data_IF_160866374096
#
_entry.id   IF_160866374096
#
_cell.length_a   1.000
_cell.length_b   1.000
_cell.length_c   1.000
_cell.angle_alpha   90.00
_cell.angle_beta   90.00
_cell.angle_gamma   90.00
#
_symmetry.space_group_name_H-M   'P 1'
#
loop_
_entity.id
_entity.type
_entity.pdbx_description
1 polymer ?
#
# COMPACT_ATOMS: atom_id res chain seq x y z
N UNK A 1 -1.67 -43.28 41.55
CA UNK A 1 -3.06 -43.22 41.13
C UNK A 1 -2.53 -41.43 40.53
N UNK A 2 -3.16 -41.41 39.27
CA UNK A 2 -2.71 -40.47 38.32
C UNK A 2 -4.37 -39.81 38.32
N UNK A 3 -4.07 -38.86 38.49
CA UNK A 3 -5.84 -37.93 38.18
C UNK A 3 -5.58 -37.13 37.04
N UNK A 4 -5.36 -36.93 35.82
CA UNK A 4 -5.72 -36.75 34.36
C UNK A 4 -6.44 -34.95 34.67
N UNK A 5 -5.89 -33.69 34.04
CA UNK A 5 -6.33 -32.84 34.31
C UNK A 5 -7.44 -32.68 33.21
N UNK A 6 -8.87 -32.41 33.55
CA UNK A 6 -10.16 -32.21 32.45
C UNK A 6 -9.72 -30.96 31.62
N UNK A 7 -9.26 -31.45 30.47
CA UNK A 7 -9.43 -30.12 29.21
C UNK A 7 -10.47 -29.67 28.63
N UNK A 8 -11.08 -28.65 28.89
CA UNK A 8 -12.24 -28.18 28.39
C UNK A 8 -11.63 -27.71 27.23
N UNK A 9 -11.62 -28.39 25.82
CA UNK A 9 -12.05 -28.19 24.41
C UNK A 9 -13.09 -27.54 24.27
N UNK A 10 -13.14 -26.00 24.16
CA UNK A 10 -13.67 -24.60 23.86
C UNK A 10 -13.87 -25.20 22.45
N UNK A 11 -15.12 -25.77 21.85
CA UNK A 11 -15.30 -25.69 19.75
C UNK A 11 -15.91 -25.00 19.92
N UNK A 12 -15.13 -23.62 19.13
CA UNK A 12 -15.96 -22.66 18.68
C UNK A 12 -16.62 -23.39 17.43
N UNK A 13 -17.98 -23.44 17.48
CA UNK A 13 -18.50 -23.90 16.23
C UNK A 13 -18.76 -22.82 15.42
N UNK A 14 -18.63 -22.73 14.17
CA UNK A 14 -18.94 -21.89 13.32
C UNK A 14 -20.55 -21.43 13.17
N UNK A 15 -20.89 -21.09 14.19
CA UNK A 15 -22.50 -20.22 13.65
C UNK A 15 -22.62 -19.07 12.48
N UNK A 16 -22.76 -20.23 11.04
CA UNK A 16 -23.19 -18.97 9.96
C UNK A 16 -24.38 -18.55 10.59
N UNK A 17 -24.31 -17.61 11.11
CA UNK A 17 -25.13 -16.23 11.27
C UNK A 17 -24.92 -15.19 9.84
N UNK A 18 -25.57 -15.43 8.80
CA UNK A 18 -25.26 -14.53 7.82
C UNK A 18 -26.44 -12.93 8.46
N UNK A 19 -25.01 -12.35 9.03
CA UNK A 19 -25.61 -10.68 9.78
C UNK A 19 -24.38 -9.79 8.54
N UNK A 20 -25.32 -9.46 7.39
CA UNK A 20 -25.00 -8.70 6.53
C UNK A 20 -25.06 -7.71 7.91
N UNK A 21 -24.10 -6.87 8.60
CA UNK A 21 -23.50 -5.26 8.74
C UNK A 21 -23.24 -4.75 7.20
N UNK A 22 -23.92 -4.17 6.97
CA UNK A 22 -23.38 -2.86 6.09
C UNK A 22 -22.13 -2.23 6.55
N UNK A 23 -21.30 -2.96 6.21
CA UNK A 23 -19.75 -2.09 6.64
C UNK A 23 -19.60 -1.01 7.20
N UNK A 24 -19.72 -0.96 8.22
CA UNK A 24 -19.91 1.31 8.57
C UNK A 24 -18.19 1.28 8.40
N UNK A 25 -18.73 2.39 7.71
CA UNK A 25 -17.00 2.99 7.34
C UNK A 25 -16.29 3.71 8.21
N UNK A 26 -15.43 3.27 9.04
CA UNK A 26 -14.53 4.28 9.96
C UNK A 26 -13.85 5.24 9.38
N UNK A 27 -13.98 6.20 10.44
CA UNK A 27 -13.61 7.43 10.02
C UNK A 27 -13.07 8.44 11.10
N UNK A 28 -11.83 8.90 10.18
CA UNK A 28 -10.83 9.42 11.76
C UNK A 28 -10.58 10.76 10.78
N UNK A 29 -11.46 11.74 11.38
CA UNK A 29 -10.74 13.19 11.16
C UNK A 29 -10.02 13.78 11.51
N UNK A 30 -8.96 14.79 11.03
CA UNK A 30 -8.01 15.42 11.28
C UNK A 30 -8.22 17.14 10.87
N UNK A 31 -7.55 18.24 11.54
CA UNK A 31 -7.40 19.62 11.22
C UNK A 31 -7.08 19.90 9.81
N UNK A 32 -6.55 19.29 10.05
CA UNK A 32 -4.92 19.64 8.76
C UNK A 32 -3.97 18.49 8.56
N UNK A 33 -3.93 18.61 6.81
CA UNK A 33 -2.69 17.56 6.36
C UNK A 33 -1.88 18.48 5.72
N UNK A 34 -0.78 17.78 5.83
CA UNK A 34 0.63 18.56 5.34
C UNK A 34 1.15 17.30 4.81
N UNK A 35 1.81 17.85 3.45
CA UNK A 35 2.55 16.87 2.56
C UNK A 35 3.86 17.46 3.01
N UNK A 36 4.48 15.93 3.85
CA UNK A 36 6.36 16.70 4.03
C UNK A 36 6.82 16.08 3.32
N UNK A 37 6.68 15.09 2.44
CA UNK A 37 7.29 14.54 1.16
C UNK A 37 6.70 13.90 0.18
N UNK A 38 7.00 13.98 -1.17
CA UNK A 38 6.43 13.90 -2.49
C UNK A 38 7.48 13.65 -3.64
N UNK A 39 7.00 12.30 -4.02
CA UNK A 39 8.11 12.16 -5.37
C UNK A 39 6.92 11.29 -6.65
N UNK A 40 7.48 12.34 -7.74
CA UNK A 40 6.49 12.03 -8.75
C UNK A 40 7.42 10.66 -10.27
N UNK A 41 6.80 9.88 -10.65
CA UNK A 41 7.66 9.00 -11.64
C UNK A 41 6.69 8.92 -12.50
N UNK A 42 6.88 8.67 -13.90
CA UNK A 42 6.42 7.15 -14.53
C UNK A 42 6.54 6.10 -14.80
N UNK A 43 5.83 5.29 -15.10
CA UNK A 43 5.71 3.84 -14.83
C UNK A 43 5.32 3.10 -15.48
N UNK A 44 5.98 2.39 -16.55
CA UNK A 44 6.01 1.26 -17.43
C UNK A 44 5.22 0.23 -17.55
N UNK A 45 4.52 -0.83 -18.52
CA UNK A 45 3.59 -1.59 -17.84
C UNK A 45 4.98 -2.75 -18.62
N UNK A 46 5.15 -4.25 -17.66
CA UNK A 46 5.98 -4.79 -17.48
C UNK A 46 4.90 -6.39 -18.35
N UNK A 47 3.97 -6.80 -17.03
CA UNK A 47 2.83 -7.64 -17.50
C UNK A 47 1.82 -7.09 -16.73
N UNK A 48 0.85 -6.77 -17.61
CA UNK A 48 -0.87 -6.47 -17.49
C UNK A 48 -1.64 -7.42 -17.87
N UNK A 49 -2.91 -7.85 -16.99
CA UNK A 49 -4.17 -8.31 -17.56
C UNK A 49 -4.97 -7.06 -18.33
N UNK A 50 -5.83 -7.58 -19.31
CA UNK A 50 -6.55 -6.88 -19.41
C UNK A 50 -8.05 -6.27 -18.45
N UNK A 51 -8.01 -7.35 -17.58
CA UNK A 51 -9.08 -7.23 -16.72
C UNK A 51 -8.95 -6.75 -15.16
N UNK A 52 -7.40 -6.35 -15.15
CA UNK A 52 -6.96 -5.31 -13.92
C UNK A 52 -7.03 -3.97 -13.64
N UNK A 53 -8.03 -3.71 -12.70
CA UNK A 53 -8.49 -2.27 -12.67
C UNK A 53 -7.68 -0.79 -13.03
N UNK A 54 -5.87 -1.33 -13.04
CA UNK A 54 -5.35 -0.10 -13.59
C UNK A 54 -5.14 0.15 -15.35
N UNK A 55 -5.96 -1.07 -15.86
CA UNK A 55 -5.72 -0.80 -17.20
C UNK A 55 -6.77 0.14 -17.56
N UNK A 56 -8.35 0.19 -17.03
CA UNK A 56 -8.91 1.16 -17.32
C UNK A 56 -8.61 2.63 -17.24
N UNK A 57 -7.98 2.59 -15.49
CA UNK A 57 -7.11 4.16 -15.35
C UNK A 57 -5.92 4.66 -16.35
N UNK A 58 -5.03 3.42 -16.86
CA UNK A 58 -3.90 3.95 -17.84
C UNK A 58 -4.45 3.91 -19.10
N UNK A 59 -5.50 3.71 -19.85
CA UNK A 59 -6.31 3.38 -21.38
C UNK A 59 -6.09 2.45 -21.76
N UNK A 60 -5.37 1.18 -21.48
CA UNK A 60 -5.03 -0.18 -22.11
C UNK A 60 -4.14 -0.35 -21.59
N UNK A 61 -3.55 -1.72 -21.90
CA UNK A 61 -2.87 -2.59 -21.39
C UNK A 61 -1.16 -1.95 -21.42
N UNK A 62 -0.89 -1.78 -22.23
CA UNK A 62 0.39 -1.22 -22.98
C UNK A 62 0.76 0.61 -22.58
N UNK A 63 0.11 1.23 -21.87
CA UNK A 63 -0.26 2.36 -21.71
C UNK A 63 0.87 3.02 -20.27
N UNK A 64 1.68 3.70 -20.36
CA UNK A 64 2.50 4.26 -19.52
C UNK A 64 1.23 4.50 -18.13
N UNK A 65 1.57 5.01 -16.60
CA UNK A 65 0.82 5.66 -15.63
C UNK A 65 1.57 6.85 -14.95
N UNK A 66 1.19 7.57 -14.39
CA UNK A 66 2.65 8.62 -13.50
C UNK A 66 1.42 7.92 -12.30
N UNK A 67 2.94 7.57 -10.84
CA UNK A 67 2.58 7.41 -10.03
C UNK A 67 3.35 8.64 -8.90
N UNK A 68 2.34 9.16 -7.83
CA UNK A 68 2.64 9.84 -6.92
C UNK A 68 2.78 9.43 -5.71
N UNK A 69 3.44 9.29 -5.01
CA UNK A 69 4.05 8.56 -3.55
C UNK A 69 4.72 9.33 -2.69
N UNK A 70 3.91 9.51 -1.54
CA UNK A 70 4.58 10.35 -0.33
C UNK A 70 4.23 10.31 1.10
N UNK A 71 4.45 10.78 1.79
CA UNK A 71 4.14 11.44 3.28
C UNK A 71 3.64 12.63 3.70
N UNK A 72 2.22 12.56 4.24
CA UNK A 72 1.29 12.86 4.91
C UNK A 72 1.11 13.07 6.63
N UNK A 73 1.60 14.67 6.75
CA UNK A 73 0.59 14.81 8.09
C UNK A 73 -0.05 15.07 8.26
N UNK A 74 -0.68 14.16 9.41
CA UNK A 74 -2.18 14.39 9.41
C UNK A 74 -2.45 15.04 10.56
N UNK A 75 -2.65 16.19 11.59
CA UNK A 75 -2.14 17.00 12.29
C UNK A 75 -3.56 17.03 13.39
N UNK A 76 -3.95 17.31 14.55
CA UNK A 76 -4.97 17.89 15.27
C UNK A 76 -4.49 18.65 16.73
N UNK A 77 -5.29 19.80 16.71
CA UNK A 77 -5.14 20.53 17.78
C UNK A 77 -3.47 21.59 17.21
N UNK A 78 -3.25 21.49 16.23
CA UNK A 78 -1.50 21.99 15.84
C UNK A 78 -0.67 20.84 16.20
N UNK A 79 -0.89 19.64 16.35
CA UNK A 79 0.12 18.34 16.74
C UNK A 79 -0.07 17.48 15.84
N UNK A 80 1.35 16.83 15.55
CA UNK A 80 1.65 15.58 14.21
C UNK A 80 0.97 14.91 15.31
N UNK A 81 -0.34 13.47 14.84
CA UNK A 81 -0.98 13.04 15.08
C UNK A 81 -0.65 11.12 15.18
N UNK A 82 -0.91 11.56 13.19
CA UNK A 82 -0.33 10.22 12.49
C UNK A 82 0.76 11.18 11.48
N UNK A 83 1.56 10.12 10.90
CA UNK A 83 2.47 10.38 9.43
C UNK A 83 2.00 9.24 8.88
N UNK A 84 1.41 9.50 7.39
CA UNK A 84 1.18 8.44 6.72
C UNK A 84 1.89 8.46 5.38
N UNK A 85 1.95 7.10 4.33
CA UNK A 85 2.27 7.31 3.34
C UNK A 85 1.00 7.37 2.65
N UNK A 86 1.16 7.97 1.36
CA UNK A 86 0.13 7.96 0.61
C UNK A 86 0.61 7.52 -1.02
N UNK A 87 -0.32 6.93 -1.70
CA UNK A 87 0.33 6.55 -3.57
C UNK A 87 -1.29 6.97 -3.93
N UNK A 88 -0.94 7.45 -4.74
CA UNK A 88 -1.86 8.09 -6.20
C UNK A 88 -1.59 7.48 -7.36
N UNK A 89 -2.16 6.91 -8.04
CA UNK A 89 -1.64 6.23 -9.54
C UNK A 89 -2.67 7.09 -10.81
N UNK A 90 -2.20 7.35 -11.22
CA UNK A 90 -3.16 8.74 -12.60
C UNK A 90 -2.68 7.90 -14.25
N UNK A 91 -3.78 7.92 -15.20
CA UNK A 91 -3.56 8.00 -16.12
C UNK A 91 -4.70 7.91 -17.38
N UNK A 92 -5.03 7.99 -18.56
CA UNK A 92 -5.57 8.68 -19.27
C UNK A 92 -7.02 8.66 -18.84
N UNK A 93 -7.05 7.94 -18.36
CA UNK A 93 -8.94 8.07 -17.75
C UNK A 93 -9.81 8.21 -17.03
N UNK A 94 -8.08 8.55 -15.44
CA UNK A 94 -8.50 9.24 -14.59
C UNK A 94 -7.15 8.36 -13.47
N UNK A 95 -7.52 8.70 -12.13
CA UNK A 95 -6.42 8.24 -11.08
C UNK A 95 -7.03 7.67 -9.74
N UNK A 96 -6.63 7.06 -8.98
CA UNK A 96 -6.94 6.30 -8.12
C UNK A 96 -5.82 6.58 -6.54
N UNK A 97 -6.31 6.89 -5.15
CA UNK A 97 -5.01 7.24 -4.30
C UNK A 97 -5.76 6.28 -2.99
N UNK A 98 -4.54 6.16 -2.73
CA UNK A 98 -4.59 5.04 -1.73
C UNK A 98 -3.94 5.09 -0.29
N UNK A 99 -3.92 4.86 1.00
CA UNK A 99 -3.01 5.27 2.01
C UNK A 99 -2.71 3.46 2.24
N UNK A 100 -1.39 4.13 3.10
CA UNK A 100 -0.11 2.93 3.70
C UNK A 100 -1.27 2.19 4.24
N UNK A 101 -1.37 0.72 3.82
CA UNK A 101 -1.90 -0.12 4.68
C UNK A 101 -0.90 -0.99 5.57
N UNK A 102 0.41 -1.52 4.68
CA UNK A 102 1.02 -2.49 5.77
C UNK A 102 2.54 -2.16 4.73
N UNK A 103 3.61 -2.56 5.54
CA UNK A 103 5.46 -2.44 5.43
C UNK A 103 5.92 -3.49 5.54
N UNK A 104 6.89 -3.72 4.90
CA UNK A 104 7.94 -4.60 5.62
C UNK A 104 9.36 -4.33 4.65
N UNK A 105 10.34 -4.26 5.25
CA UNK A 105 11.91 -3.75 5.32
C UNK A 105 12.29 -5.00 5.24
N UNK A 106 13.11 -5.60 4.55
CA UNK A 106 14.44 -6.49 3.90
C UNK A 106 15.76 -5.65 3.78
N UNK A 107 16.75 -6.02 4.90
CA UNK A 107 18.24 -5.47 5.03
C UNK A 107 19.06 -6.81 4.43
N UNK A 108 20.56 -6.21 4.21
CA UNK A 108 21.26 -7.16 3.74
C UNK A 108 22.26 -7.21 4.89
N UNK A 109 22.55 -8.84 5.06
CA UNK A 109 23.08 -9.70 5.77
C UNK A 109 23.51 -9.12 6.18
N UNK A 110 24.00 -8.99 8.00
CA UNK A 110 24.56 -8.58 8.73
C UNK A 110 24.75 -6.83 8.95
N UNK A 111 23.97 -6.25 8.13
CA UNK A 111 23.80 -4.61 8.00
C UNK A 111 22.40 -4.20 8.59
N UNK A 112 22.35 -2.63 8.48
CA UNK A 112 20.94 -2.07 8.65
C UNK A 112 20.47 -1.45 7.13
N UNK A 113 21.88 -1.94 6.08
CA UNK A 113 21.32 -1.12 4.86
C UNK A 113 20.02 -1.28 3.80
N UNK A 114 19.10 -1.16 3.88
CA UNK A 114 17.82 -1.67 2.55
C UNK A 114 18.15 -2.13 1.54
N UNK A 115 17.79 -3.48 1.60
CA UNK A 115 17.62 -4.35 0.59
C UNK A 115 16.65 -3.88 -0.47
N UNK A 116 15.29 -4.27 0.30
CA UNK A 116 14.09 -4.08 -0.28
C UNK A 116 12.97 -3.07 0.66
N UNK A 117 12.32 -2.53 0.47
CA UNK A 117 10.97 -1.65 0.95
C UNK A 117 9.71 -2.06 0.09
N UNK A 118 8.91 -2.78 0.73
CA UNK A 118 7.90 -3.21 0.15
C UNK A 118 6.19 -1.95 1.34
N UNK A 119 6.05 -1.87 0.19
CA UNK A 119 4.98 -1.29 0.57
C UNK A 119 3.32 -1.35 0.07
N UNK A 120 2.00 -1.73 1.15
CA UNK A 120 1.03 -2.26 0.72
C UNK A 120 -0.04 -1.51 0.81
N UNK A 121 -0.78 -0.91 -0.37
CA UNK A 121 -1.73 0.06 -0.46
C UNK A 121 -2.66 -0.14 -1.22
N UNK A 122 -4.02 -0.34 -0.32
CA UNK A 122 -5.15 -0.80 -0.87
C UNK A 122 -6.44 0.21 -1.05
N UNK A 123 -7.57 -0.16 -1.78
CA UNK A 123 -8.85 1.36 -2.02
C UNK A 123 -9.69 1.46 -0.29
N UNK A 124 -9.75 0.51 0.43
CA UNK A 124 -9.90 -0.14 2.03
C UNK A 124 -9.66 1.37 2.75
N UNK A 125 -8.72 1.81 2.51
CA UNK A 125 -7.79 2.81 3.49
C UNK A 125 -7.56 4.14 2.22
N UNK A 126 -8.08 5.24 2.44
CA UNK A 126 -8.24 6.75 1.64
C UNK A 126 -8.29 7.85 2.33
N UNK A 127 -8.01 9.30 1.68
CA UNK A 127 -7.90 10.37 2.64
C UNK A 127 -8.79 10.78 2.09
N UNK A 128 -9.85 11.00 2.61
CA UNK A 128 -10.94 11.81 1.65
C UNK A 128 -11.13 13.77 2.82
N UNK A 129 -11.02 14.69 2.02
CA UNK A 129 -10.25 15.47 2.92
C UNK A 129 -9.48 15.72 3.38
N UNK A 130 -9.60 16.02 4.99
CA UNK A 130 -8.85 16.28 6.22
C UNK A 130 -9.11 14.54 6.85
N UNK A 131 -9.95 13.83 6.53
CA UNK A 131 -10.01 12.63 7.41
C UNK A 131 -9.34 11.48 6.44
N UNK A 132 -9.24 10.32 7.31
CA UNK A 132 -8.80 9.11 7.06
C UNK A 132 -10.04 8.05 6.72
N UNK A 133 -10.76 7.60 6.29
CA UNK A 133 -11.31 6.38 6.02
C UNK A 133 -11.06 4.98 5.87
N UNK A 134 -11.37 4.39 6.38
CA UNK A 134 -11.60 2.63 5.76
C UNK A 134 -12.88 2.26 5.49
N UNK A 135 -12.91 1.69 4.78
CA UNK A 135 -14.47 1.45 3.27
C UNK A 135 -13.69 0.26 2.76
N UNK A 136 -14.37 -1.03 3.50
CA UNK A 136 -14.05 -2.51 3.47
C UNK A 136 -15.18 -2.84 2.38
N UNK A 137 -16.06 -2.01 1.27
CA UNK A 137 -16.89 -2.40 0.31
C UNK A 137 -15.90 -2.85 -0.80
N UNK A 138 -16.31 -4.11 -1.27
CA UNK A 138 -15.54 -4.66 -2.11
C UNK A 138 -16.06 -3.95 -3.55
N UNK A 139 -15.40 -4.36 -4.55
CA UNK A 139 -13.48 -4.48 -5.08
C UNK A 139 -12.90 -4.06 -3.97
N UNK A 140 -11.99 -4.22 -3.27
CA UNK A 140 -10.85 -3.58 -2.64
C UNK A 140 -9.83 -3.84 -3.65
N UNK A 141 -9.49 -2.58 -4.54
CA UNK A 141 -7.97 -2.52 -5.47
C UNK A 141 -6.96 -2.36 -4.34
N UNK A 142 -5.60 -3.54 -4.78
CA UNK A 142 -4.18 -2.74 -4.11
C UNK A 142 -3.26 -2.29 -5.10
N UNK A 143 -2.50 -2.08 -4.58
CA UNK A 143 -0.78 -1.30 -4.97
C UNK A 143 0.05 -2.00 -3.67
N UNK A 144 1.28 -2.76 -4.60
CA UNK A 144 1.88 -3.05 -3.63
C UNK A 144 3.42 -2.52 -4.60
N UNK A 145 4.20 -1.85 -3.62
CA UNK A 145 5.49 -1.13 -4.23
C UNK A 145 6.40 -1.51 -3.85
N UNK A 146 7.40 -1.57 -4.08
CA UNK A 146 8.59 -2.62 -4.23
C UNK A 146 9.55 -1.06 -4.19
N UNK A 147 10.58 -0.93 -3.89
CA UNK A 147 12.09 -0.27 -3.51
C UNK A 147 12.93 -1.47 -3.36
N UNK A 148 13.96 -1.66 -4.61
CA UNK A 148 14.93 -2.20 -4.70
C UNK A 148 16.22 -1.36 -4.49
N UNK A 149 17.01 -1.70 -3.12
CA UNK A 149 18.41 -1.07 -3.34
C UNK A 149 19.48 -1.64 -3.66
N UNK A 150 20.53 -1.06 -3.79
CA UNK A 150 22.31 -1.89 -3.63
C UNK A 150 22.77 -1.84 -2.27
N UNK A 151 23.85 -2.11 -2.08
CA UNK A 151 24.49 -2.06 -1.03
C UNK A 151 25.08 -0.73 -0.75
N UNK A 152 25.25 0.19 -1.62
CA UNK A 152 25.57 1.69 -1.25
C UNK A 152 24.23 2.74 -1.39
N UNK A 153 22.87 1.70 -1.14
CA UNK A 153 21.73 2.69 -0.43
C UNK A 153 21.08 3.82 -1.71
N UNK A 154 21.80 2.98 -2.74
CA UNK A 154 21.32 3.64 -4.28
C UNK A 154 19.75 2.94 -4.55
N UNK A 155 18.74 3.39 -5.17
CA UNK A 155 17.33 2.43 -5.92
C UNK A 155 18.20 1.92 -6.83
N UNK A 156 17.83 0.72 -7.33
CA UNK A 156 18.24 -0.44 -8.25
C UNK A 156 16.92 -0.01 -8.87
N UNK A 157 15.82 -0.43 -8.63
CA UNK A 157 14.73 -0.48 -9.23
C UNK A 157 13.48 -0.03 -8.14
N UNK A 158 12.10 -0.15 -9.04
CA UNK A 158 10.84 0.66 -8.12
C UNK A 158 10.16 -0.10 -9.18
N UNK A 159 9.36 -1.42 -8.78
CA UNK A 159 8.33 -1.58 -8.87
C UNK A 159 6.90 -1.21 -8.38
N UNK A 160 5.85 -2.26 -9.44
CA UNK A 160 4.50 -2.19 -8.47
C UNK A 160 3.84 -2.87 -9.37
N UNK A 161 2.92 -3.63 -8.37
CA UNK A 161 1.98 -4.57 -9.03
C UNK A 161 0.23 -4.55 -8.12
N UNK A 162 -0.17 -4.72 -9.06
CA UNK A 162 -2.26 -4.20 -9.34
C UNK A 162 -2.94 -5.61 -8.54
N UNK A 163 -3.32 -5.13 -7.77
CA UNK A 163 -4.61 -6.62 -8.04
C UNK A 163 -5.63 -6.01 -7.67
N UNK A 164 -6.69 -6.96 -8.47
CA UNK A 164 -8.43 -6.56 -8.49
C UNK A 164 -9.39 -7.10 -6.65
N UNK A 165 -7.64 -7.97 -6.26
CA UNK A 165 -8.33 -8.40 -4.95
C UNK A 165 -7.36 -7.98 -4.08
N UNK A 166 -7.72 -7.03 -2.74
CA UNK A 166 -6.68 -6.62 -1.93
C UNK A 166 -6.86 -7.57 -0.74
N UNK A 167 -7.37 -8.43 -0.62
CA UNK A 167 -7.50 -9.56 0.91
C UNK A 167 -6.42 -11.04 0.02
N UNK A 168 -6.56 -11.12 -1.26
CA UNK A 168 -5.28 -11.87 -1.82
C UNK A 168 -4.34 -11.93 -1.73
N UNK A 169 -4.03 -9.90 -2.37
CA UNK A 169 -3.00 -9.94 -2.12
C UNK A 169 -2.29 -9.41 -0.97
N UNK A 170 -3.29 -9.07 0.09
CA UNK A 170 -2.49 -8.52 1.44
C UNK A 170 -1.80 -9.86 2.06
N UNK A 171 -2.40 -11.10 1.92
CA UNK A 171 -1.89 -12.65 2.34
C UNK A 171 -0.49 -12.46 1.28
N UNK A 172 -0.74 -12.18 -0.12
CA UNK A 172 0.43 -12.86 -1.05
C UNK A 172 1.77 -11.50 -0.63
N UNK A 173 1.30 -10.27 -0.39
CA UNK A 173 2.25 -9.62 0.24
C UNK A 173 3.58 -9.47 0.76
N UNK A 174 3.54 -10.91 2.08
CA UNK A 174 4.62 -11.14 2.76
C UNK A 174 5.33 -12.52 2.23
N UNK A 175 4.89 -13.08 0.83
CA UNK A 175 4.91 -14.62 0.48
C UNK A 175 6.58 -14.12 -0.81
N UNK A 176 6.34 -12.91 -1.68
CA UNK A 176 7.31 -13.21 -2.64
C UNK A 176 7.26 -11.61 -3.12
N UNK A 177 7.84 -11.43 -4.51
CA UNK A 177 7.72 -10.22 -5.28
C UNK A 177 6.48 -10.85 -6.27
N UNK A 178 5.90 -10.09 -6.64
CA UNK A 178 4.80 -10.35 -7.45
C UNK A 178 5.53 -9.88 -9.20
N UNK A 179 4.64 -11.18 -9.88
CA UNK A 179 4.84 -11.41 -11.17
C UNK A 179 4.11 -10.70 -12.18
N UNK A 180 3.19 -10.52 -11.59
CA UNK A 180 1.68 -10.05 -12.51
C UNK A 180 1.22 -8.26 -11.83
N UNK A 181 0.57 -8.13 -13.14
CA UNK A 181 -0.12 -7.08 -12.97
C UNK A 181 1.08 -5.62 -12.81
N UNK A 182 2.57 -5.93 -13.55
CA UNK A 182 3.56 -5.15 -12.63
C UNK A 182 4.32 -3.98 -14.24
N UNK A 183 4.12 -3.03 -13.27
CA UNK A 183 4.80 -2.01 -13.52
C UNK A 183 5.87 -1.31 -13.11
N UNK A 184 7.42 -1.05 -13.83
CA UNK A 184 8.48 -0.38 -13.40
C UNK A 184 8.74 0.70 -13.93
N UNK A 185 8.95 1.71 -12.89
CA UNK A 185 9.54 3.09 -12.92
C UNK A 185 11.02 3.57 -14.18
N UNK A 186 10.14 4.27 -14.80
CA UNK A 186 11.47 4.69 -15.39
C UNK A 186 12.39 5.71 -14.52
N UNK A 187 13.02 5.44 -13.88
CA UNK A 187 14.26 6.68 -12.61
C UNK A 187 14.52 7.82 -13.26
N UNK A 188 14.51 7.65 -14.41
CA UNK A 188 15.20 9.31 -14.88
C UNK A 188 14.30 10.09 -14.90
N UNK A 189 12.56 9.62 -14.94
CA UNK A 189 11.53 10.68 -14.90
C UNK A 189 10.98 10.93 -13.29
N UNK A 190 12.24 10.44 -12.46
CA UNK A 190 12.11 10.83 -10.85
C UNK A 190 12.15 12.03 -10.18
N UNK A 191 11.19 12.95 -10.18
CA UNK A 191 10.82 14.07 -9.35
C UNK A 191 10.84 14.10 -8.25
N UNK A 192 11.41 14.49 -7.04
CA UNK A 192 11.21 14.52 -5.43
C UNK A 192 11.01 15.99 -5.06
N UNK A 193 10.30 16.36 -3.82
CA UNK A 193 9.69 17.50 -3.14
C UNK A 193 9.47 16.99 -1.73
N UNK A 194 10.26 18.47 -1.16
CA UNK A 194 10.11 18.08 0.37
C UNK A 194 11.28 17.29 1.10
N UNK A 195 10.90 17.01 2.18
CA UNK A 195 12.50 15.92 2.75
C UNK A 195 12.48 14.61 2.77
N UNK A 196 12.73 13.96 2.04
CA UNK A 196 13.17 12.38 2.39
C UNK A 196 13.08 12.36 3.93
N UNK A 197 12.26 11.78 4.16
CA UNK A 197 12.33 10.80 5.57
C UNK A 197 13.44 9.27 5.55
N UNK A 198 14.42 9.68 5.74
CA UNK A 198 15.47 8.28 6.07
C UNK A 198 14.02 7.76 7.11
N UNK A 199 14.06 6.41 6.63
CA UNK A 199 13.31 5.66 7.47
C UNK A 199 13.29 5.14 8.78
N UNK A 200 12.90 5.98 9.88
CA UNK A 200 13.05 6.45 11.09
C UNK A 200 12.44 5.53 11.50
N UNK A 201 13.71 4.36 12.15
CA UNK A 201 13.89 3.14 12.97
C UNK A 201 12.85 4.10 14.54
N UNK A 202 11.52 3.69 14.62
CA UNK A 202 11.10 3.13 15.68
C UNK A 202 11.13 2.18 16.44
#
# INVERSE_FOLDING_TARGET
MKKLPFILIITFALINVGVVFAAESIRYDFDDVEVKYAAEFTAKPVSVEANNWIVQIAGGINQPITVLYGVVNLKRGGEIQLSEEFIKVSGQNGSERFLLNSAAYDYYEGTSNYKNIKSFFWSAKKLVDNSVVKDFTPPIKSITFYRKFDESQQISSIMLSFSNDGEQASAEFWSSVPTENLYEAVISTLNQSGIPTAATSQ
#
